data_IF_975417029462
#
_entry.id   IF_975417029462
#
_cell.length_a   1.000
_cell.length_b   1.000
_cell.length_c   1.000
_cell.angle_alpha   90.00
_cell.angle_beta   90.00
_cell.angle_gamma   90.00
#
_symmetry.space_group_name_H-M   'P 1'
#
loop_
_entity.id
_entity.type
_entity.pdbx_description
1 polymer ?
#
# COMPACT_ATOMS: atom_id res chain seq x y z
N UNK A 1 5.25 -12.45 1.47
CA UNK A 1 4.90 -12.05 0.58
C UNK A 1 4.69 -10.27 0.06
N UNK A 2 5.12 -9.85 -1.53
CA UNK A 2 5.44 -8.57 -1.52
C UNK A 2 4.08 -7.98 -2.31
N UNK A 3 3.68 -7.03 -1.20
CA UNK A 3 2.54 -6.22 -1.65
C UNK A 3 2.35 -5.71 -3.54
N UNK A 4 1.50 -6.06 -4.01
CA UNK A 4 1.03 -5.82 -5.40
C UNK A 4 -0.02 -4.75 -5.89
N UNK A 5 0.48 -4.24 -6.67
CA UNK A 5 -1.02 -2.82 -7.41
C UNK A 5 -0.88 -1.82 -6.49
N UNK A 6 0.14 -1.38 -5.82
CA UNK A 6 0.24 -0.06 -4.77
C UNK A 6 0.58 0.86 -5.78
N UNK A 7 0.10 2.29 -5.90
CA UNK A 7 1.38 2.68 -6.66
C UNK A 7 1.02 4.61 -5.75
N UNK A 8 1.52 5.35 -6.17
CA UNK A 8 1.59 6.77 -6.00
C UNK A 8 1.29 7.43 -6.71
N UNK A 9 -0.43 8.21 -6.36
CA UNK A 9 -0.66 8.83 -7.90
C UNK A 9 -1.36 10.10 -6.92
N UNK A 10 -0.15 11.10 -7.59
CA UNK A 10 0.00 12.47 -6.74
C UNK A 10 0.10 12.57 -5.36
N UNK A 11 0.36 11.51 -4.93
CA UNK A 11 0.50 11.48 -2.96
C UNK A 11 -0.29 10.56 -2.36
N UNK A 12 -1.38 10.00 -3.42
CA UNK A 12 -2.33 9.02 -2.87
C UNK A 12 -1.51 7.71 -3.24
N UNK A 13 -1.97 6.75 -2.30
CA UNK A 13 -1.92 5.27 -2.27
C UNK A 13 -3.04 4.80 -3.00
N UNK A 14 -2.21 4.48 -4.00
CA UNK A 14 -4.21 3.54 -4.55
C UNK A 14 -3.44 2.50 -5.43
N UNK A 15 -4.87 1.56 -4.77
CA UNK A 15 -4.74 -0.08 -5.27
C UNK A 15 -5.48 0.17 -6.83
N UNK A 16 -3.96 -0.77 -8.01
CA UNK A 16 -4.47 -1.18 -9.00
C UNK A 16 -4.49 -2.76 -9.13
N UNK A 17 -4.49 -3.67 -10.12
CA UNK A 17 -4.86 -4.73 -10.15
C UNK A 17 -3.81 -5.55 -9.43
N UNK A 18 -3.76 -6.14 -9.07
CA UNK A 18 -3.05 -7.27 -8.01
C UNK A 18 -2.04 -8.13 -9.43
N UNK A 19 -2.12 -7.98 -10.35
CA UNK A 19 -1.26 -8.75 -11.14
C UNK A 19 0.04 -8.14 -11.58
N UNK A 20 0.01 -6.43 -10.96
CA UNK A 20 1.22 -5.45 -10.78
C UNK A 20 1.87 -5.57 -9.90
N UNK A 21 3.30 -5.39 -9.94
CA UNK A 21 4.24 -5.27 -8.71
C UNK A 21 4.00 -3.90 -8.39
N UNK A 22 4.23 -3.55 -7.19
CA UNK A 22 3.69 -2.38 -6.10
C UNK A 22 5.11 -1.08 -6.78
N UNK A 23 4.44 -0.52 -6.44
CA UNK A 23 5.49 1.17 -7.25
C UNK A 23 5.66 2.25 -6.54
N UNK A 24 4.74 2.06 -5.35
CA UNK A 24 5.02 3.48 -4.54
C UNK A 24 5.93 3.38 -3.49
N UNK A 25 6.88 2.79 -3.42
CA UNK A 25 8.13 2.77 -2.57
C UNK A 25 9.26 3.87 -3.69
N UNK A 26 8.63 3.64 -4.83
CA UNK A 26 9.75 4.38 -4.97
C UNK A 26 9.83 6.10 -5.59
N UNK A 27 8.69 6.44 -4.84
CA UNK A 27 8.60 8.17 -4.26
C UNK A 27 7.39 7.99 -3.01
N UNK A 28 7.81 7.09 -2.47
CA UNK A 28 6.96 7.07 -0.99
C UNK A 28 8.35 7.26 -0.10
N UNK A 29 7.97 7.64 1.25
CA UNK A 29 8.73 7.42 2.86
C UNK A 29 7.79 7.10 3.87
N UNK A 30 8.83 6.67 4.86
CA UNK A 30 8.19 6.89 6.64
C UNK A 30 7.03 6.01 6.18
N UNK A 31 6.99 4.70 5.52
CA UNK A 31 6.35 3.58 5.21
C UNK A 31 5.54 2.67 6.57
N UNK A 32 4.59 2.63 6.82
CA UNK A 32 4.49 1.86 7.97
C UNK A 32 2.96 1.08 8.15
N UNK A 33 3.28 0.10 8.23
CA UNK A 33 2.08 -0.96 8.63
C UNK A 33 1.25 -0.55 9.99
N UNK A 34 -0.09 -0.29 10.18
CA UNK A 34 -0.46 -0.19 11.11
C UNK A 34 -1.92 -0.42 11.42
N UNK A 35 -2.31 -1.24 12.37
CA UNK A 35 -3.63 -2.03 12.84
C UNK A 35 -4.57 -1.31 13.38
N UNK A 36 -5.84 -1.23 12.47
CA UNK A 36 -7.10 -0.91 12.90
C UNK A 36 -7.93 -1.61 13.29
N UNK A 37 -9.37 -0.79 13.71
CA UNK A 37 -10.37 -1.61 13.55
C UNK A 37 -10.97 -2.22 12.41
N UNK A 38 -10.52 -1.33 11.19
CA UNK A 38 -11.18 -2.09 10.05
C UNK A 38 -10.45 -2.80 9.13
N UNK A 39 -9.21 -3.06 9.88
CA UNK A 39 -8.02 -3.87 9.20
C UNK A 39 -6.79 -3.26 9.40
N UNK A 40 -5.50 -4.25 8.58
CA UNK A 40 -4.20 -3.58 8.55
C UNK A 40 -4.89 -2.56 7.51
N UNK A 41 -3.56 -0.97 7.62
CA UNK A 41 -3.39 -0.14 6.97
C UNK A 41 -1.72 0.55 6.44
N UNK A 42 -1.86 0.61 5.23
CA UNK A 42 -0.50 1.12 5.06
C UNK A 42 -0.50 2.72 4.86
N UNK A 43 0.85 3.10 5.53
CA UNK A 43 0.63 4.79 5.82
C UNK A 43 1.99 4.68 5.35
N UNK A 44 1.72 5.76 4.51
CA UNK A 44 2.96 6.82 4.05
C UNK A 44 3.07 8.08 4.12
N UNK A 45 4.64 8.38 3.41
CA UNK A 45 4.40 9.82 3.24
C UNK A 45 5.01 9.90 1.66
N UNK A 46 3.94 9.89 0.80
CA UNK A 46 4.24 10.34 -1.21
C UNK A 46 4.48 11.33 -1.37
N UNK A 47 5.39 11.44 -2.39
CA UNK A 47 6.09 12.30 -3.14
C UNK A 47 4.86 13.22 -4.26
N UNK A 48 4.01 14.55 -4.54
CA UNK A 48 3.47 14.86 -5.27
C UNK A 48 3.66 14.99 -6.53
N UNK A 49 3.49 15.28 -7.67
CA UNK A 49 4.12 15.55 -8.98
C UNK A 49 4.56 17.33 -9.12
N UNK A 50 3.99 18.32 -7.92
CA UNK A 50 4.94 19.36 -7.27
C UNK A 50 5.95 19.02 -6.42
N UNK A 51 6.42 17.96 -6.34
CA UNK A 51 7.08 17.43 -5.39
C UNK A 51 7.06 18.17 -4.02
N UNK A 52 6.18 18.27 -3.44
CA UNK A 52 5.45 18.54 -2.28
C UNK A 52 4.96 16.75 -1.48
N UNK A 53 5.32 16.62 -0.37
CA UNK A 53 5.05 15.75 0.01
C UNK A 53 3.54 15.47 0.86
N UNK A 54 2.61 14.36 0.79
CA UNK A 54 1.58 14.20 1.23
C UNK A 54 1.55 13.10 2.31
N UNK A 55 0.85 12.87 3.05
CA UNK A 55 0.60 11.46 4.41
C UNK A 55 -0.54 11.25 3.82
N UNK A 56 -0.34 9.81 3.20
CA UNK A 56 -1.21 9.11 2.93
C UNK A 56 -1.95 7.74 3.38
N UNK A 57 -2.85 7.12 3.28
CA UNK A 57 -2.72 5.55 3.78
C UNK A 57 -3.71 5.32 3.27
N UNK A 58 -3.97 3.48 2.76
CA UNK A 58 -4.51 2.71 2.12
C UNK A 58 -4.82 1.49 2.91
N UNK A 59 -6.01 0.83 2.96
CA UNK A 59 -6.43 -0.39 3.38
C UNK A 59 -6.30 -1.43 2.61
N UNK A 60 -5.13 -2.46 3.43
CA UNK A 60 -4.86 -3.63 3.02
C UNK A 60 -6.02 -4.24 2.88
N UNK A 61 -6.42 -4.63 1.54
CA UNK A 61 -7.89 -5.73 1.54
C UNK A 61 -7.25 -7.26 0.99
N UNK A 62 -8.06 -8.31 1.03
CA UNK A 62 -7.62 -9.59 0.44
C UNK A 62 -6.65 -9.93 0.62
N UNK A 63 -5.82 -10.07 1.72
CA UNK A 63 -4.57 -10.17 2.67
C UNK A 63 -5.29 -11.56 3.48
N UNK A 64 -5.00 -12.66 3.29
CA UNK A 64 -5.54 -14.01 4.02
C UNK A 64 -3.58 -14.90 4.26
N UNK A 65 -4.13 -15.52 5.83
CA UNK A 65 -3.03 -16.21 6.24
C UNK A 65 -3.89 -17.48 5.97
N UNK A 66 -3.06 -18.66 5.05
CA UNK A 66 -3.64 -19.94 4.42
C UNK A 66 -2.37 -20.62 5.15
N UNK A 67 -2.76 -21.41 5.98
CA UNK A 67 -1.38 -22.31 6.67
C UNK A 67 -0.04 -21.73 6.86
N UNK A 68 -0.18 -20.78 7.51
CA UNK A 68 0.80 -20.08 7.79
C UNK A 68 1.42 -18.94 6.49
N UNK A 69 1.32 -19.23 5.68
CA UNK A 69 1.23 -18.20 4.51
C UNK A 69 0.47 -17.17 4.14
N UNK A 70 1.11 -15.69 4.19
CA UNK A 70 0.33 -14.74 3.61
C UNK A 70 0.06 -14.60 2.26
N UNK A 71 -1.36 -14.51 1.46
CA UNK A 71 -1.39 -14.59 -0.05
C UNK A 71 -2.70 -13.57 -0.11
N UNK A 72 -2.67 -13.38 -1.10
CA UNK A 72 -4.10 -12.86 -1.91
C UNK A 72 -4.92 -13.50 -1.77
N UNK A 73 -6.49 -13.03 -0.77
CA UNK A 73 -7.90 -13.77 -0.91
C UNK A 73 -8.01 -13.57 -2.55
N UNK A 74 -8.82 -14.85 -2.37
CA UNK A 74 -9.11 -15.64 -4.12
C UNK A 74 -10.36 -14.98 -4.34
#
# INVERSE_FOLDING_TARGET
MRLKGIENIDGNLEQYPLTQASTFQKSCRKVSIKIRKKGPILAAKCRRRDQSSKRTALVLEDIENIDGNLQYGS
#
